data_IF_480882194765
#
_entry.id   IF_480882194765
#
_cell.length_a   1.000
_cell.length_b   1.000
_cell.length_c   1.000
_cell.angle_alpha   90.00
_cell.angle_beta   90.00
_cell.angle_gamma   90.00
#
_symmetry.space_group_name_H-M   'P 1'
#
loop_
_entity.id
_entity.type
_entity.pdbx_description
1 polymer ?
#
# COMPACT_ATOMS: atom_id res chain seq x y z
N UNK A 1 18.36 -0.78 -16.07
CA UNK A 1 16.98 0.31 -15.42
C UNK A 1 15.62 -0.03 -16.06
N UNK A 2 14.68 -0.88 -15.64
CA UNK A 2 13.58 -0.55 -16.63
C UNK A 2 12.85 0.23 -15.73
N UNK A 3 12.39 0.83 -17.04
CA UNK A 3 11.32 1.99 -16.69
C UNK A 3 9.61 1.99 -15.77
N UNK A 4 9.32 2.37 -14.48
CA UNK A 4 8.43 2.44 -14.13
C UNK A 4 6.92 3.26 -14.66
N UNK A 5 5.68 2.97 -15.16
CA UNK A 5 4.64 3.66 -15.70
C UNK A 5 3.76 3.83 -14.15
N UNK A 6 2.75 4.88 -14.69
CA UNK A 6 1.83 5.18 -13.45
C UNK A 6 0.79 4.70 -14.26
N UNK A 7 -0.54 4.89 -13.84
CA UNK A 7 -1.08 4.25 -14.24
C UNK A 7 -2.07 5.10 -15.91
N UNK A 8 -1.75 6.66 -15.25
CA UNK A 8 -1.63 7.57 -16.77
C UNK A 8 -0.50 7.81 -17.33
N UNK A 9 0.45 6.49 -17.91
CA UNK A 9 1.46 6.10 -18.46
C UNK A 9 2.37 7.17 -18.43
N UNK A 10 2.62 8.19 -17.42
CA UNK A 10 4.10 8.92 -17.10
C UNK A 10 5.35 7.85 -16.86
N UNK A 11 6.54 7.96 -17.91
CA UNK A 11 7.72 7.46 -16.86
C UNK A 11 8.10 8.04 -16.08
N UNK A 12 8.57 7.05 -15.36
CA UNK A 12 9.65 6.97 -13.75
C UNK A 12 10.47 6.56 -13.70
N UNK A 13 11.64 6.74 -13.27
CA UNK A 13 12.52 6.43 -12.17
C UNK A 13 12.18 4.89 -11.27
N UNK A 14 12.62 3.36 -11.40
CA UNK A 14 12.54 2.49 -10.49
C UNK A 14 12.64 2.84 -9.09
N UNK A 15 12.87 3.88 -8.87
CA UNK A 15 13.69 4.54 -7.37
C UNK A 15 12.32 5.73 -6.96
N UNK A 16 12.09 5.55 -7.54
CA UNK A 16 10.44 6.63 -7.10
C UNK A 16 9.00 5.92 -6.55
N UNK A 17 8.79 6.60 -5.50
CA UNK A 17 7.72 6.13 -5.30
C UNK A 17 6.43 6.39 -5.36
N UNK A 18 6.29 7.72 -6.13
CA UNK A 18 5.23 8.60 -6.20
C UNK A 18 5.87 9.06 -7.87
N UNK A 19 4.58 9.01 -8.83
CA UNK A 19 5.58 9.47 -10.60
C UNK A 19 5.31 10.92 -10.09
N UNK A 20 6.77 11.28 -11.03
CA UNK A 20 7.15 13.20 -10.51
C UNK A 20 6.05 14.02 -11.36
N UNK A 21 5.51 13.22 -12.60
CA UNK A 21 4.66 14.11 -12.77
C UNK A 21 3.00 14.30 -12.44
N UNK A 22 2.25 13.35 -11.91
CA UNK A 22 0.72 13.40 -11.05
C UNK A 22 0.93 13.05 -10.22
N UNK A 23 2.30 13.00 -9.82
CA UNK A 23 1.76 12.12 -8.18
C UNK A 23 1.14 10.91 -7.17
N UNK A 24 1.01 10.13 -8.43
CA UNK A 24 0.63 8.87 -8.22
C UNK A 24 1.34 7.67 -7.50
N UNK A 25 1.03 6.92 -6.88
CA UNK A 25 2.15 6.25 -6.06
C UNK A 25 2.30 4.74 -7.67
N UNK A 26 3.39 4.95 -7.63
CA UNK A 26 4.22 3.67 -8.44
C UNK A 26 3.68 2.54 -8.43
N UNK A 27 3.63 1.90 -8.41
CA UNK A 27 3.32 -0.29 -8.00
C UNK A 27 3.75 -0.64 -7.50
N UNK A 28 5.35 -0.76 -8.27
CA UNK A 28 6.05 -1.12 -8.26
C UNK A 28 7.06 -1.24 -6.52
N UNK A 29 6.98 0.07 -6.01
CA UNK A 29 7.96 0.19 -4.84
C UNK A 29 6.56 0.53 -3.69
N UNK A 30 5.27 0.15 -4.00
CA UNK A 30 4.07 -0.35 -3.13
C UNK A 30 4.17 -1.24 -2.25
N UNK A 31 5.13 -1.52 -1.17
CA UNK A 31 4.80 -2.40 -0.24
C UNK A 31 3.30 -2.83 0.00
N UNK A 32 3.13 -3.96 -0.61
CA UNK A 32 1.53 -4.55 -0.19
C UNK A 32 1.51 -5.34 0.16
N UNK A 33 1.00 -5.35 1.76
CA UNK A 33 0.91 -6.05 2.89
C UNK A 33 0.10 -7.07 2.52
N UNK A 34 -0.10 -8.70 2.15
CA UNK A 34 -0.62 -9.48 2.36
C UNK A 34 -1.61 -10.36 3.25
N UNK A 35 -3.01 -10.50 2.51
CA UNK A 35 -4.19 -10.47 3.60
C UNK A 35 -3.48 -11.84 4.54
N UNK A 36 -3.95 -11.46 6.09
CA UNK A 36 -3.52 -12.24 7.22
C UNK A 36 -1.97 -11.87 7.58
N UNK A 37 -1.44 -10.66 7.18
CA UNK A 37 -0.41 -10.80 7.55
C UNK A 37 -0.27 -9.76 9.15
N UNK A 38 0.53 -9.96 9.72
CA UNK A 38 0.29 -9.38 11.43
C UNK A 38 1.67 -8.50 11.53
N UNK A 39 1.41 -7.28 11.83
CA UNK A 39 2.00 -5.86 11.90
C UNK A 39 1.86 -5.35 13.26
N UNK A 40 3.32 -5.31 14.23
CA UNK A 40 3.70 -5.30 15.20
C UNK A 40 3.31 -6.40 16.35
N UNK A 41 2.71 -7.76 15.71
CA UNK A 41 2.28 -8.96 16.48
C UNK A 41 0.79 -8.50 17.17
N UNK A 42 0.31 -7.01 16.55
CA UNK A 42 -1.10 -6.61 16.85
C UNK A 42 -1.67 -7.02 15.75
N UNK A 43 -1.37 -6.23 14.96
CA UNK A 43 -2.74 -5.95 13.55
C UNK A 43 -2.65 -6.44 12.45
N UNK A 44 -3.98 -7.84 12.33
CA UNK A 44 -3.95 -8.33 11.58
C UNK A 44 -4.25 -8.40 9.83
N UNK A 45 -3.67 -7.71 8.74
CA UNK A 45 -4.40 -7.54 8.12
C UNK A 45 -5.36 -8.04 6.90
N UNK A 46 -6.50 -7.70 6.77
CA UNK A 46 -8.24 -8.40 6.32
C UNK A 46 -8.28 -8.59 4.79
N UNK A 47 -7.80 -7.15 4.48
CA UNK A 47 -7.94 -6.45 2.78
C UNK A 47 -7.39 -5.38 3.35
N UNK A 48 -7.01 -4.90 1.55
CA UNK A 48 -7.28 -3.20 1.23
C UNK A 48 -8.45 -2.75 1.15
N UNK A 49 -8.64 -1.55 1.74
CA UNK A 49 -9.53 -0.45 1.56
C UNK A 49 -9.89 0.86 0.55
N UNK A 50 -8.35 0.86 0.47
CA UNK A 50 -8.12 1.85 -1.13
C UNK A 50 -6.85 1.80 -0.97
N UNK A 51 -6.01 3.26 -1.99
CA UNK A 51 -4.92 3.54 -2.26
C UNK A 51 -4.68 5.10 -2.96
N UNK A 52 -3.67 5.46 -2.40
CA UNK A 52 -3.94 7.02 -2.90
C UNK A 52 -2.18 7.66 -2.97
N UNK A 53 -2.21 8.63 -3.33
CA UNK A 53 -0.69 9.51 -3.03
C UNK A 53 -0.88 9.33 -1.73
N UNK A 54 -1.03 9.52 -0.83
CA UNK A 54 -0.60 9.18 0.86
C UNK A 54 -0.47 7.62 0.87
N UNK A 55 -0.62 6.26 0.45
CA UNK A 55 -0.31 5.39 0.86
C UNK A 55 -1.11 3.96 0.59
N UNK A 56 -1.58 3.09 0.77
CA UNK A 56 -2.84 2.27 1.13
C UNK A 56 -3.44 2.31 2.89
N UNK A 57 -4.65 2.28 2.85
CA UNK A 57 -5.54 1.47 3.69
C UNK A 57 -5.59 0.24 3.83
N UNK A 58 -6.27 -0.23 4.96
CA UNK A 58 -6.32 -2.06 5.09
C UNK A 58 -7.23 -1.49 6.21
N UNK A 59 -8.01 -2.58 6.09
CA UNK A 59 -9.08 -3.19 7.24
C UNK A 59 -8.13 -4.24 7.62
N UNK A 60 -7.70 -4.32 9.33
CA UNK A 60 -6.90 -4.88 10.34
C UNK A 60 -7.86 -4.96 11.13
N UNK A 61 -7.35 -6.63 11.94
CA UNK A 61 -8.28 -7.20 13.00
C UNK A 61 -6.99 -7.25 14.25
N UNK A 62 -7.60 -6.04 15.39
CA UNK A 62 -6.80 -5.78 16.29
C UNK A 62 -6.52 -7.29 17.29
N UNK A 63 -5.96 -8.07 17.07
CA UNK A 63 -5.63 -9.15 18.19
C UNK A 63 -5.52 -9.25 19.74
N UNK A 64 -5.79 -7.79 19.99
CA UNK A 64 -5.22 -7.37 21.35
C UNK A 64 -6.47 -7.01 22.06
N UNK A 65 -7.74 -6.66 20.92
CA UNK A 65 -9.56 -6.43 21.28
C UNK A 65 -10.03 -7.63 20.57
N UNK A 66 -9.74 -8.81 21.26
CA UNK A 66 -10.65 -9.79 20.36
C UNK A 66 -10.95 -9.63 19.14
N UNK A 67 -9.90 -9.21 18.09
CA UNK A 67 -9.87 -9.06 16.47
C UNK A 67 -11.09 -8.23 16.14
N UNK A 68 -11.17 -7.13 17.05
CA UNK A 68 -11.94 -6.08 16.32
C UNK A 68 -11.59 -5.28 15.00
N UNK A 69 -12.24 -5.28 14.33
CA UNK A 69 -11.94 -4.69 12.96
C UNK A 69 -11.49 -3.08 13.46
N UNK A 70 -10.30 -2.80 12.72
CA UNK A 70 -9.93 -1.56 12.62
C UNK A 70 -9.29 -0.84 11.48
N UNK A 71 -8.74 0.79 11.17
CA UNK A 71 -8.23 0.84 9.74
C UNK A 71 -6.88 1.89 9.84
#
# INVERSE_FOLDING_TARGET
MTPLYCSKGHENPNDNKFCRVCGEMLPSLAKTFDTGKILGGRYRIVRELGHGGFGRTYLAQDLNRFNEPCV
#
